data_IF_314538346604
#
_entry.id   IF_314538346604
#
_cell.length_a   1.000
_cell.length_b   1.000
_cell.length_c   1.000
_cell.angle_alpha   90.00
_cell.angle_beta   90.00
_cell.angle_gamma   90.00
#
_symmetry.space_group_name_H-M   'P 1'
#
loop_
_entity.id
_entity.type
_entity.pdbx_description
1 polymer ?
#
# COMPACT_ATOMS: atom_id res chain seq x y z
N UNK A 1 -14.76 -2.52 10.29
CA UNK A 1 -14.42 -1.83 8.75
C UNK A 1 -13.17 -2.77 8.81
N UNK A 2 -12.19 -3.06 7.49
CA UNK A 2 -11.35 -3.73 7.15
C UNK A 2 -10.27 -2.94 6.16
N UNK A 3 -8.98 -2.78 6.46
CA UNK A 3 -7.98 -2.14 5.69
C UNK A 3 -7.67 -3.72 4.89
N UNK A 4 -7.95 -3.08 3.53
CA UNK A 4 -6.90 -4.25 1.96
C UNK A 4 -6.17 -3.26 1.82
N UNK A 5 -4.51 -4.33 1.42
CA UNK A 5 -3.60 -3.37 0.84
C UNK A 5 -3.53 -4.51 -0.09
N UNK A 6 -3.09 -4.12 -1.56
CA UNK A 6 -2.93 -4.85 -2.91
C UNK A 6 -2.03 -4.30 -2.91
N UNK A 7 -0.66 -4.88 -3.28
CA UNK A 7 0.55 -4.74 -3.57
C UNK A 7 1.10 -5.98 -5.11
N UNK A 8 1.30 -5.18 -5.89
CA UNK A 8 1.87 -5.91 -6.99
C UNK A 8 3.19 -5.75 -7.22
N UNK A 9 3.91 -6.99 -7.21
CA UNK A 9 5.86 -7.34 -6.92
C UNK A 9 6.18 -7.12 -8.55
N UNK A 10 5.27 -7.14 -9.27
CA UNK A 10 5.71 -7.74 -10.90
C UNK A 10 6.96 -6.98 -11.30
N UNK A 11 7.29 -5.33 -10.82
CA UNK A 11 8.17 -4.37 -11.36
C UNK A 11 9.31 -4.52 -11.10
N UNK A 12 9.90 -3.42 -11.04
CA UNK A 12 11.67 -3.93 -11.16
C UNK A 12 12.12 -3.37 -9.86
N UNK A 13 11.51 -2.40 -9.65
CA UNK A 13 11.56 -2.11 -8.00
C UNK A 13 11.64 -3.18 -7.26
N UNK A 14 10.69 -4.60 -7.35
CA UNK A 14 10.91 -5.22 -6.09
C UNK A 14 12.43 -6.56 -6.83
N UNK A 15 13.05 -6.16 -7.40
CA UNK A 15 13.68 -7.35 -8.19
C UNK A 15 15.09 -7.23 -7.01
N UNK A 16 15.64 -5.87 -6.91
CA UNK A 16 17.07 -5.85 -6.72
C UNK A 16 16.97 -4.41 -5.21
N UNK A 17 17.50 -4.36 -4.27
CA UNK A 17 18.20 -5.34 -3.47
C UNK A 17 17.08 -6.55 -2.95
N UNK A 18 15.96 -6.28 -2.72
CA UNK A 18 14.81 -7.25 -2.38
C UNK A 18 13.50 -6.72 -2.17
N UNK A 19 12.78 -8.12 -2.05
CA UNK A 19 11.01 -7.35 -2.60
C UNK A 19 10.47 -6.80 -1.15
N UNK A 20 11.10 -7.29 -0.25
CA UNK A 20 10.66 -7.45 0.98
C UNK A 20 11.41 -5.65 1.77
N UNK A 21 12.07 -5.33 1.34
CA UNK A 21 12.56 -4.25 1.67
C UNK A 21 11.64 -2.95 0.73
N UNK A 22 11.27 -3.37 -0.30
CA UNK A 22 10.58 -2.45 -1.08
C UNK A 22 9.05 -2.29 -0.26
N UNK A 23 8.26 -3.47 0.03
CA UNK A 23 7.45 -3.82 0.25
C UNK A 23 7.18 -3.06 1.39
N UNK A 24 8.04 -3.12 2.73
CA UNK A 24 8.19 -2.37 3.69
C UNK A 24 8.77 -0.61 3.58
N UNK A 25 8.90 -0.23 2.75
CA UNK A 25 9.02 1.23 2.54
C UNK A 25 7.82 1.87 1.92
N UNK A 26 7.33 0.74 0.93
CA UNK A 26 5.88 1.06 1.50
C UNK A 26 4.61 1.10 2.35
N UNK A 27 4.83 0.12 3.07
CA UNK A 27 4.26 -0.12 4.42
C UNK A 27 4.64 1.16 4.82
N UNK A 28 5.38 1.03 5.44
CA UNK A 28 6.10 2.20 6.48
C UNK A 28 5.52 4.11 5.73
N UNK A 29 5.73 3.93 4.59
CA UNK A 29 5.08 5.53 3.87
C UNK A 29 3.32 5.05 4.30
N UNK A 30 2.73 4.94 4.24
CA UNK A 30 1.54 4.43 4.33
C UNK A 30 1.24 3.98 5.73
N UNK A 31 1.96 4.12 6.83
CA UNK A 31 1.93 3.94 8.20
C UNK A 31 2.02 5.47 8.68
N UNK A 32 3.21 6.60 8.13
CA UNK A 32 3.44 7.26 8.53
C UNK A 32 2.39 8.71 7.81
N UNK A 33 1.44 7.92 6.35
CA UNK A 33 0.78 9.29 6.06
C UNK A 33 -0.35 8.80 6.94
N UNK A 34 -1.16 7.86 7.68
CA UNK A 34 -2.07 7.38 8.25
C UNK A 34 -1.94 8.01 9.44
N UNK A 35 -0.98 8.16 10.14
CA UNK A 35 -0.42 9.19 11.54
C UNK A 35 -0.90 10.41 10.95
N UNK A 36 0.04 10.88 10.20
CA UNK A 36 -0.20 12.05 9.36
C UNK A 36 -1.83 13.00 9.30
N UNK A 37 -3.00 12.14 9.27
CA UNK A 37 -4.26 12.18 8.76
C UNK A 37 -4.03 12.92 7.16
N UNK A 38 -3.31 11.89 6.36
CA UNK A 38 -3.27 12.22 5.17
C UNK A 38 -3.73 10.95 4.36
N UNK A 39 -4.51 10.08 4.50
CA UNK A 39 -5.40 8.98 4.45
C UNK A 39 -6.91 8.88 4.62
N UNK A 40 -7.15 9.36 3.51
CA UNK A 40 -9.17 9.55 3.72
C UNK A 40 -9.87 8.22 3.36
N UNK A 41 -9.38 7.01 3.89
CA UNK A 41 -10.55 5.96 3.07
C UNK A 41 -9.27 4.92 1.99
N UNK A 42 -8.90 5.40 0.90
CA UNK A 42 -7.97 5.13 0.37
C UNK A 42 -7.32 6.11 -0.63
N UNK A 43 -6.12 5.08 -1.17
CA UNK A 43 -4.84 5.51 -0.74
C UNK A 43 -3.88 4.61 -2.27
N UNK A 44 -3.31 5.63 -3.36
CA UNK A 44 -2.45 4.64 -4.32
C UNK A 44 -1.06 4.56 -3.21
N UNK A 45 -0.64 2.99 -3.69
CA UNK A 45 0.63 3.05 -3.03
C UNK A 45 1.76 3.08 -5.04
N UNK A 46 2.98 3.53 -4.39
CA UNK A 46 3.89 3.80 -5.47
C UNK A 46 5.24 3.03 -5.13
N UNK A 47 6.12 2.62 -6.43
CA UNK A 47 7.69 2.46 -5.47
C UNK A 47 8.22 3.26 -5.24
N UNK A 48 9.73 2.95 -5.09
CA UNK A 48 10.70 3.99 -5.38
C UNK A 48 10.92 4.21 -6.06
N UNK A 49 10.35 4.30 -7.59
CA UNK A 49 10.67 4.69 -9.05
C UNK A 49 8.94 5.53 -9.04
N UNK A 50 8.73 5.69 -8.89
CA UNK A 50 6.69 6.09 -8.89
C UNK A 50 5.97 5.45 -9.43
N UNK A 51 6.52 4.28 -9.68
CA UNK A 51 5.29 3.95 -10.33
C UNK A 51 3.97 3.13 -9.61
N UNK A 52 2.62 3.36 -9.77
CA UNK A 52 1.87 2.84 -9.65
C UNK A 52 1.97 1.18 -8.65
N UNK A 53 1.92 0.42 -7.81
CA UNK A 53 2.00 -0.59 -7.96
C UNK A 53 0.57 -1.35 -6.95
N UNK A 54 -0.07 -0.21 -6.43
CA UNK A 54 -0.97 -0.85 -5.65
C UNK A 54 -2.12 0.20 -5.28
N UNK A 55 -2.97 -0.30 -4.18
CA UNK A 55 -3.92 0.51 -3.76
C UNK A 55 -3.82 0.07 -2.00
N UNK A 56 -4.26 0.76 -0.84
CA UNK A 56 -5.10 0.79 0.38
C UNK A 56 -6.52 1.17 0.25
N UNK A 57 -7.47 0.39 0.89
CA UNK A 57 -8.82 0.52 0.88
C UNK A 57 -9.58 0.52 2.22
N UNK A 58 -10.25 1.29 2.61
CA UNK A 58 -11.34 0.92 3.84
C UNK A 58 -12.33 0.51 3.61
N UNK A 59 -12.36 -0.89 3.59
CA UNK A 59 -13.63 -1.15 3.16
C UNK A 59 -14.68 -1.61 4.44
N UNK A 60 -15.97 -1.30 4.48
CA UNK A 60 -17.21 -1.59 5.02
C UNK A 60 -16.98 -3.33 5.81
N UNK A 61 -17.21 -3.41 6.94
CA UNK A 61 -17.52 -4.70 7.38
C UNK A 61 -18.97 -5.33 6.66
N UNK A 62 -19.15 -5.44 5.91
CA UNK A 62 -20.78 -5.68 5.37
C UNK A 62 -20.32 -7.47 5.65
N UNK A 63 -21.11 -7.58 6.59
CA UNK A 63 -21.68 -8.79 6.63
C UNK A 63 -22.56 -9.35 5.44
N UNK A 64 -21.77 -10.60 4.67
CA UNK A 64 -22.61 -11.10 3.85
C UNK A 64 -24.05 -11.89 4.18
N UNK A 65 -24.83 -11.03 3.94
CA UNK A 65 -26.22 -11.40 3.37
C UNK A 65 -26.56 -12.09 2.89
#
# INVERSE_FOLDING_TARGET
MKIVIEIQCDNAAFHDPEPNLEIGRILAKLASDMEGGSFDGYKVLMDANGNRVGACDTVPDVWDA
#
